data_IF_977124768000
#
_entry.id   IF_977124768000
#
_cell.length_a   1.000
_cell.length_b   1.000
_cell.length_c   1.000
_cell.angle_alpha   90.00
_cell.angle_beta   90.00
_cell.angle_gamma   90.00
#
_symmetry.space_group_name_H-M   'P 1'
#
loop_
_entity.id
_entity.type
_entity.pdbx_description
1 polymer ?
#
# COMPACT_ATOMS: atom_id res chain seq x y z
N UNK A 1 -2.39 32.43 -19.66
CA UNK A 1 -2.74 31.93 -18.32
C UNK A 1 -1.95 30.83 -17.79
N UNK A 2 -1.87 31.32 -16.42
CA UNK A 2 -0.92 30.37 -15.99
C UNK A 2 -1.51 29.45 -15.13
N UNK A 3 -1.03 28.14 -15.40
CA UNK A 3 -1.76 27.08 -14.73
C UNK A 3 -1.11 27.06 -13.00
N UNK A 4 -1.59 27.62 -12.31
CA UNK A 4 -1.75 27.46 -10.89
C UNK A 4 -1.48 26.20 -10.43
N UNK A 5 -0.27 25.55 -10.38
CA UNK A 5 0.21 24.24 -10.23
C UNK A 5 -0.48 23.93 -8.52
N UNK A 6 -1.56 23.07 -8.78
CA UNK A 6 -1.98 22.99 -7.27
C UNK A 6 -0.41 22.03 -6.58
N UNK A 7 -0.23 22.74 -5.34
CA UNK A 7 1.00 22.01 -4.53
C UNK A 7 0.54 20.88 -4.19
N UNK A 8 1.35 19.72 -3.91
CA UNK A 8 1.52 18.15 -3.30
C UNK A 8 0.18 18.16 -2.24
N UNK A 9 0.40 19.14 -1.18
CA UNK A 9 -0.32 18.74 -0.19
C UNK A 9 -2.01 18.96 -0.34
N UNK A 10 -2.61 19.87 -1.71
CA UNK A 10 -3.67 20.28 -2.47
C UNK A 10 -3.68 19.07 -3.14
N UNK A 11 -3.20 18.54 -3.66
CA UNK A 11 -3.15 16.74 -4.57
C UNK A 11 -3.74 16.05 -3.74
N UNK A 12 -3.82 15.82 -2.28
CA UNK A 12 -4.05 14.56 -1.14
C UNK A 12 -5.93 14.61 -0.70
N UNK A 13 -6.01 13.35 -1.43
CA UNK A 13 -7.96 13.76 -0.97
C UNK A 13 -8.70 14.50 0.24
N UNK A 14 -9.32 14.95 -0.18
CA UNK A 14 -10.35 15.78 1.04
C UNK A 14 -10.29 15.16 2.19
N UNK A 15 -11.00 13.98 2.45
CA UNK A 15 -11.31 12.68 3.48
C UNK A 15 -9.84 12.82 4.02
N UNK A 16 -8.69 13.28 3.74
CA UNK A 16 -7.36 12.51 4.64
C UNK A 16 -7.14 14.18 5.03
N UNK A 17 -7.45 14.83 4.43
CA UNK A 17 -6.10 16.31 4.64
C UNK A 17 -6.84 16.78 6.33
N UNK A 18 -7.48 16.35 6.77
CA UNK A 18 -8.07 16.66 8.09
C UNK A 18 -7.25 15.77 9.16
N UNK A 19 -7.01 15.00 8.83
CA UNK A 19 -5.51 13.42 9.65
C UNK A 19 -4.18 13.84 9.44
N UNK A 20 -3.98 14.68 8.42
CA UNK A 20 -2.34 14.59 8.35
C UNK A 20 -2.32 16.21 8.76
N UNK A 21 -1.08 16.69 9.38
CA UNK A 21 -0.62 17.51 10.25
C UNK A 21 -0.04 17.68 10.19
N UNK A 22 1.17 18.16 8.93
CA UNK A 22 2.71 18.13 9.52
C UNK A 22 3.09 19.81 9.19
N UNK A 23 4.33 20.24 9.22
CA UNK A 23 4.97 21.26 8.81
C UNK A 23 4.91 21.68 7.69
N UNK A 24 4.58 22.91 6.61
CA UNK A 24 5.07 23.72 5.58
C UNK A 24 6.42 22.85 5.13
N UNK A 25 7.11 22.96 5.62
CA UNK A 25 8.75 22.48 5.53
C UNK A 25 8.59 21.32 4.75
N UNK A 26 7.99 20.09 5.28
CA UNK A 26 7.91 18.55 5.15
C UNK A 26 7.07 19.12 3.81
N UNK A 27 5.91 19.34 2.90
CA UNK A 27 5.26 19.58 2.27
C UNK A 27 6.43 20.64 0.72
N UNK A 28 7.41 21.20 1.29
CA UNK A 28 8.18 22.44 0.18
C UNK A 28 8.90 21.40 0.23
N UNK A 29 9.64 20.49 1.03
CA UNK A 29 10.66 19.37 0.68
C UNK A 29 10.39 18.60 -0.47
N UNK A 30 9.49 17.95 -0.10
CA UNK A 30 8.68 16.91 -1.21
C UNK A 30 8.48 17.45 -2.53
N UNK A 31 7.76 18.55 -2.54
CA UNK A 31 7.40 18.81 -3.81
C UNK A 31 8.86 19.53 -4.76
N UNK A 32 9.95 19.75 -3.96
CA UNK A 32 10.85 20.36 -4.63
C UNK A 32 11.44 18.69 -4.90
N UNK A 33 11.47 17.96 -4.56
CA UNK A 33 12.46 16.40 -5.01
C UNK A 33 11.58 15.90 -5.67
N UNK A 34 10.24 16.07 -5.94
CA UNK A 34 9.33 15.56 -6.74
C UNK A 34 9.38 16.05 -7.92
N UNK A 35 9.43 17.78 -8.15
CA UNK A 35 9.40 18.67 -9.42
C UNK A 35 11.05 18.48 -10.03
N UNK A 36 12.06 17.82 -8.90
CA UNK A 36 13.40 17.72 -9.35
C UNK A 36 13.27 16.23 -10.44
N UNK A 37 12.50 15.60 -9.87
CA UNK A 37 12.52 14.19 -10.28
C UNK A 37 12.12 14.05 -11.58
N UNK A 38 11.01 15.43 -11.89
CA UNK A 38 10.11 15.40 -13.38
C UNK A 38 9.55 13.81 -13.89
N UNK A 39 10.03 13.35 -15.13
CA UNK A 39 9.74 12.34 -15.89
C UNK A 39 10.11 11.23 -15.52
N UNK A 40 11.42 11.15 -14.34
CA UNK A 40 12.20 10.27 -13.81
C UNK A 40 11.16 9.89 -12.58
N UNK A 41 10.31 10.56 -12.19
CA UNK A 41 8.93 10.24 -11.37
C UNK A 41 8.30 8.44 -10.92
N UNK A 42 8.80 7.87 -10.26
CA UNK A 42 7.74 6.87 -9.85
C UNK A 42 7.10 6.29 -8.12
N UNK A 43 5.65 6.65 -8.32
CA UNK A 43 4.59 6.47 -9.74
C UNK A 43 4.62 8.15 -10.16
N UNK A 44 3.54 7.85 -11.27
CA UNK A 44 3.44 9.53 -11.76
C UNK A 44 2.82 10.32 -10.64
N UNK A 45 3.37 11.30 -10.51
CA UNK A 45 2.90 12.26 -10.06
C UNK A 45 1.42 12.01 -9.45
N UNK A 46 0.33 12.08 -10.24
CA UNK A 46 -0.93 11.94 -10.37
C UNK A 46 -1.45 10.74 -9.23
N UNK A 47 -0.59 9.79 -9.92
CA UNK A 47 -1.06 8.49 -8.46
C UNK A 47 -0.23 8.62 -6.89
N UNK A 48 0.69 9.82 -6.78
CA UNK A 48 1.23 9.16 -5.34
C UNK A 48 0.31 8.93 -3.93
N UNK A 49 -0.75 9.55 -4.38
CA UNK A 49 -1.62 9.12 -3.76
C UNK A 49 -3.00 8.51 -3.94
N UNK A 50 -2.77 7.82 -4.91
CA UNK A 50 -3.70 6.29 -5.06
C UNK A 50 -4.03 5.68 -3.90
N UNK A 51 -3.23 5.26 -2.84
CA UNK A 51 -3.28 4.46 -1.81
C UNK A 51 -4.87 5.12 -1.23
N UNK A 52 -4.94 6.63 -0.92
CA UNK A 52 -6.04 7.19 -0.02
C UNK A 52 -6.78 7.37 -0.75
N UNK A 53 -7.48 6.46 -1.92
CA UNK A 53 -8.85 6.76 -2.70
C UNK A 53 -9.99 6.47 -1.80
N UNK A 54 -9.84 5.62 -0.51
CA UNK A 54 -10.49 5.38 0.24
C UNK A 54 -10.78 6.29 1.35
N UNK A 55 -11.77 6.81 2.08
CA UNK A 55 -11.38 8.04 3.46
C UNK A 55 -11.09 6.83 4.52
N UNK A 56 -10.76 7.77 5.60
CA UNK A 56 -10.17 6.82 6.52
C UNK A 56 -11.15 6.14 7.60
N UNK A 57 -11.98 6.35 7.56
CA UNK A 57 -12.98 5.55 8.47
C UNK A 57 -13.46 3.80 7.61
N UNK A 58 -13.49 4.17 6.20
CA UNK A 58 -13.65 3.02 5.76
C UNK A 58 -12.45 1.97 5.49
N UNK A 59 -11.46 2.35 6.11
CA UNK A 59 -10.01 1.15 6.13
C UNK A 59 -10.53 0.41 6.74
N UNK A 60 -10.28 -0.90 6.42
CA UNK A 60 -10.77 -2.35 7.43
C UNK A 60 -9.30 -2.39 8.03
N UNK A 61 -8.79 -2.55 7.02
CA UNK A 61 -6.84 -3.24 7.19
C UNK A 61 -5.76 -2.46 6.23
N UNK A 62 -4.71 -2.24 6.89
CA UNK A 62 -3.59 -1.98 6.26
C UNK A 62 -2.60 -2.47 5.97
N UNK A 63 -2.12 -2.51 5.05
CA UNK A 63 -0.83 -3.29 4.22
C UNK A 63 -0.05 -2.33 3.44
N UNK A 64 1.20 -2.53 4.62
CA UNK A 64 2.71 -1.90 4.37
C UNK A 64 3.54 -2.29 3.50
N UNK A 65 3.67 -1.83 2.40
CA UNK A 65 5.08 -1.62 1.51
C UNK A 65 6.02 -0.52 2.31
N UNK A 66 7.50 -0.75 1.48
CA UNK A 66 8.61 0.31 1.96
C UNK A 66 8.64 1.49 0.68
N UNK A 67 8.41 1.06 -0.33
CA UNK A 67 8.65 1.79 -2.04
C UNK A 67 7.53 1.11 -3.22
N UNK A 68 7.56 2.40 -3.87
CA UNK A 68 7.08 1.96 -5.15
C UNK A 68 7.89 1.43 -5.83
N UNK A 69 7.49 0.36 -6.79
CA UNK A 69 8.59 -0.50 -8.01
C UNK A 69 9.15 0.59 -8.55
N UNK A 70 10.43 0.51 -8.68
CA UNK A 70 11.17 1.51 -8.98
C UNK A 70 10.94 1.45 -10.56
N UNK A 71 11.23 0.60 -11.44
CA UNK A 71 10.08 0.48 -13.05
C UNK A 71 8.74 1.41 -12.19
N UNK A 72 8.46 2.52 -13.36
CA UNK A 72 7.37 3.50 -13.16
C UNK A 72 6.28 3.29 -14.08
N UNK A 73 6.73 2.10 -15.04
CA UNK A 73 5.43 1.46 -15.46
C UNK A 73 4.60 0.00 -14.87
N UNK A 74 5.64 -0.30 -13.70
CA UNK A 74 4.95 -0.97 -12.44
C UNK A 74 4.24 -0.23 -11.35
N UNK A 75 4.74 1.06 -11.18
CA UNK A 75 4.37 2.00 -10.05
C UNK A 75 3.07 2.49 -10.48
N UNK A 76 1.47 1.81 -9.22
CA UNK A 76 0.42 2.54 -10.14
C UNK A 76 0.14 3.28 -8.39
N UNK A 77 1.26 3.17 -7.12
CA UNK A 77 0.40 4.30 -5.98
C UNK A 77 0.12 3.13 -5.37
N UNK A 78 0.21 1.95 -5.26
CA UNK A 78 -0.58 1.18 -4.50
C UNK A 78 0.50 -0.14 -3.89
N UNK A 79 0.96 -0.05 -2.75
CA UNK A 79 1.88 -0.84 -2.27
C UNK A 79 1.93 -2.72 -2.86
N UNK A 80 2.56 -3.00 -3.60
CA UNK A 80 2.51 -4.47 -4.04
C UNK A 80 1.77 -4.65 -5.49
N UNK A 81 0.92 -3.78 -5.62
CA UNK A 81 0.33 -3.52 -6.92
C UNK A 81 0.83 -3.13 -8.29
N UNK A 82 1.08 -3.84 -9.11
CA UNK A 82 1.27 -3.42 -10.59
C UNK A 82 -0.09 -2.94 -11.65
N UNK A 83 -0.05 -2.86 -12.46
CA UNK A 83 -0.62 -2.90 -13.88
C UNK A 83 -1.14 -4.23 -13.95
N UNK A 84 -2.76 -4.23 -15.07
CA UNK A 84 -3.04 -5.73 -15.36
C UNK A 84 -2.47 -5.98 -16.27
N UNK A 85 -1.46 -5.26 -17.20
CA UNK A 85 -0.80 -5.90 -18.42
C UNK A 85 0.49 -6.28 -17.97
N UNK A 86 1.02 -5.52 -16.58
CA UNK A 86 2.83 -5.77 -16.07
C UNK A 86 2.99 -7.70 -16.08
N UNK A 87 4.24 -7.97 -15.36
CA UNK A 87 4.41 -9.42 -15.48
C UNK A 87 4.49 -9.44 -13.95
N UNK A 88 3.97 -9.87 -13.14
CA UNK A 88 3.71 -10.42 -11.71
C UNK A 88 5.15 -10.20 -11.31
N UNK A 89 5.58 -9.29 -10.48
CA UNK A 89 6.85 -8.96 -9.49
C UNK A 89 7.14 -10.28 -8.71
N UNK A 90 8.48 -10.89 -8.24
CA UNK A 90 8.44 -11.42 -7.77
C UNK A 90 7.90 -11.89 -5.93
N UNK A 91 7.82 -10.51 -5.26
CA UNK A 91 7.21 -10.49 -4.39
C UNK A 91 6.05 -10.81 -4.47
N UNK A 92 5.26 -9.74 -5.10
CA UNK A 92 3.64 -10.21 -5.54
C UNK A 92 3.30 -11.98 -5.91
N UNK A 93 4.05 -12.62 -6.64
CA UNK A 93 4.06 -13.98 -6.92
C UNK A 93 3.84 -14.95 -5.78
N UNK A 94 4.70 -14.41 -4.85
CA UNK A 94 4.66 -14.85 -3.48
C UNK A 94 3.80 -14.47 -2.31
N UNK A 95 2.83 -13.15 -2.86
CA UNK A 95 1.88 -13.39 -2.18
C UNK A 95 0.87 -13.76 -2.39
N UNK A 96 0.93 -13.97 -4.00
CA UNK A 96 -0.17 -15.14 -4.67
C UNK A 96 -0.16 -16.59 -4.29
N UNK A 97 0.83 -16.94 -4.11
CA UNK A 97 1.03 -18.03 -3.50
C UNK A 97 0.73 -18.84 -2.36
N UNK A 98 0.82 -17.59 -1.12
CA UNK A 98 0.21 -17.82 0.03
C UNK A 98 -1.50 -17.63 -0.21
N UNK A 99 -1.76 -16.50 -1.04
CA UNK A 99 -3.00 -16.36 -1.18
C UNK A 99 -3.90 -17.52 -1.59
N UNK A 100 -3.73 -18.09 -2.72
CA UNK A 100 -4.09 -19.28 -3.21
C UNK A 100 -4.08 -20.52 -1.72
N UNK A 101 -3.13 -20.44 -1.47
CA UNK A 101 -2.88 -21.51 -0.15
C UNK A 101 -3.99 -21.13 1.21
N UNK A 102 -3.95 -20.12 1.56
CA UNK A 102 -4.51 -19.68 2.80
C UNK A 102 -5.95 -19.54 2.39
N UNK A 103 -6.15 -19.20 1.34
CA UNK A 103 -7.58 -18.77 1.17
C UNK A 103 -8.61 -20.10 0.21
N UNK A 104 -7.62 -21.01 -0.95
CA UNK A 104 -8.04 -22.22 -1.70
C UNK A 104 -8.63 -21.65 -2.96
N UNK A 105 -8.19 -20.47 -2.97
CA UNK A 105 -8.50 -19.24 -4.33
C UNK A 105 -7.76 -19.82 -5.65
N UNK A 106 -8.17 -19.35 -6.78
CA UNK A 106 -7.11 -19.66 -7.59
C UNK A 106 -6.16 -18.71 -7.50
N UNK A 107 -4.95 -18.85 -8.12
CA UNK A 107 -3.66 -17.76 -8.45
C UNK A 107 -4.34 -16.91 -9.08
N UNK A 108 -4.10 -15.76 -8.92
CA UNK A 108 -5.02 -14.14 -9.39
C UNK A 108 -3.87 -14.28 -10.91
N UNK A 109 -4.42 -13.54 -12.03
CA UNK A 109 -3.72 -13.79 -13.45
C UNK A 109 -3.26 -12.59 -13.75
N UNK A 110 -3.53 -11.10 -12.81
CA UNK A 110 -3.25 -9.98 -13.00
C UNK A 110 -2.81 -9.61 -11.90
N UNK A 111 -1.80 -8.77 -11.71
CA UNK A 111 -1.09 -7.74 -10.70
C UNK A 111 -1.61 -6.48 -9.72
N UNK A 112 -3.01 -6.58 -10.67
CA UNK A 112 -4.17 -5.05 -10.08
C UNK A 112 -4.62 -5.46 -8.71
N UNK A 113 -3.98 -4.85 -7.68
CA UNK A 113 -4.67 -4.88 -6.39
C UNK A 113 -6.51 -3.65 -6.08
N UNK A 114 -6.12 -3.27 -7.00
CA UNK A 114 -7.50 -2.10 -6.64
C UNK A 114 -8.68 -2.72 -6.20
N UNK A 115 -9.45 -4.21 -6.60
CA UNK A 115 -10.71 -4.30 -6.33
C UNK A 115 -10.29 -4.53 -4.30
N UNK A 116 -8.78 -4.90 -3.91
CA UNK A 116 -8.71 -4.73 -2.43
C UNK A 116 -8.98 -4.12 -1.40
N UNK A 117 -8.34 -2.33 -2.52
CA UNK A 117 -8.68 -0.77 -2.28
C UNK A 117 -9.78 -0.96 -1.68
N UNK A 118 -11.06 -1.16 -2.67
CA UNK A 118 -12.77 -1.15 -2.85
C UNK A 118 -13.16 -2.14 -1.83
N UNK A 119 -12.48 -3.13 -1.07
CA UNK A 119 -13.09 -3.91 -0.04
C UNK A 119 -12.99 -3.16 0.91
N UNK A 120 -11.40 -2.07 1.20
CA UNK A 120 -11.16 -1.58 2.56
C UNK A 120 -9.74 -1.38 2.98
N UNK A 121 -9.11 -2.15 2.00
CA UNK A 121 -7.54 -2.24 2.35
C UNK A 121 -6.78 -1.48 1.91
N UNK A 122 -6.01 -0.62 2.53
CA UNK A 122 -5.30 0.38 2.49
C UNK A 122 -4.03 -0.31 2.09
N UNK A 123 -3.26 -0.14 0.66
CA UNK A 123 -2.51 -0.67 0.41
C UNK A 123 -1.09 0.75 0.04
N UNK A 124 -0.75 0.84 1.54
CA UNK A 124 0.58 2.10 1.68
C UNK A 124 1.80 1.75 1.73
N UNK A 125 2.53 2.29 1.04
CA UNK A 125 4.00 2.38 0.97
C UNK A 125 4.36 3.55 2.15
N UNK A 126 5.83 2.99 2.37
CA UNK A 126 5.81 4.01 3.51
C UNK A 126 6.31 5.44 3.16
N UNK A 127 6.97 5.04 2.00
CA UNK A 127 7.65 6.09 1.17
C UNK A 127 6.60 5.74 -0.41
N UNK A 128 6.63 7.27 -0.62
CA UNK A 128 5.30 7.22 -1.62
C UNK A 128 5.77 7.64 -3.02
N UNK A 129 7.15 7.67 -3.49
CA UNK A 129 7.80 7.48 -4.47
C UNK A 129 9.23 7.60 -4.61
N UNK A 130 9.56 7.01 -5.38
CA UNK A 130 11.53 6.99 -5.69
C UNK A 130 12.07 7.50 -7.59
N UNK A 131 13.47 7.32 -7.92
CA UNK A 131 13.54 7.79 -9.43
C UNK A 131 13.20 6.24 -9.74
N UNK A 132 12.97 6.39 -10.86
CA UNK A 132 12.98 5.45 -12.44
C UNK A 132 14.07 4.49 -12.04
N UNK A 133 13.88 3.26 -12.12
CA UNK A 133 15.15 1.78 -11.46
C UNK A 133 16.09 2.63 -10.16
N UNK A 134 15.75 3.73 -9.69
CA UNK A 134 16.35 4.02 -7.88
C UNK A 134 15.32 3.23 -7.08
N UNK A 135 15.25 2.28 -6.54
CA UNK A 135 14.37 1.43 -4.94
C UNK A 135 15.42 3.05 -3.52
N UNK A 136 14.30 3.17 -3.17
CA UNK A 136 14.53 3.90 -2.01
C UNK A 136 15.64 5.14 -2.03
N UNK A 137 15.37 5.95 -3.62
CA UNK A 137 15.84 7.06 -3.01
C UNK A 137 15.29 8.61 -2.77
N UNK A 138 14.23 8.25 -2.77
CA UNK A 138 13.41 9.23 -1.91
C UNK A 138 13.13 8.84 -0.33
N UNK A 139 13.68 8.00 0.15
CA UNK A 139 13.64 7.38 1.48
C UNK A 139 13.71 7.87 2.41
N UNK A 140 14.46 9.48 2.85
CA UNK A 140 15.23 10.61 3.48
C UNK A 140 14.40 11.94 3.39
N UNK A 141 13.22 11.91 1.85
CA UNK A 141 12.88 13.29 1.96
C UNK A 141 11.72 13.86 2.83
N UNK A 142 11.00 13.10 3.76
CA UNK A 142 10.08 13.28 4.45
C UNK A 142 8.82 12.45 4.62
N UNK A 143 8.74 11.63 3.67
CA UNK A 143 7.53 10.93 3.19
C UNK A 143 6.86 10.41 4.88
N UNK A 144 7.41 9.62 5.63
CA UNK A 144 7.35 9.03 6.66
C UNK A 144 6.69 9.69 7.71
N UNK A 145 7.23 11.07 7.88
CA UNK A 145 6.08 12.12 8.83
C UNK A 145 4.84 12.30 8.10
N UNK A 146 4.28 11.84 6.73
CA UNK A 146 3.05 11.86 6.35
C UNK A 146 2.35 10.09 6.54
N UNK A 147 3.12 8.98 6.10
CA UNK A 147 2.64 8.00 5.97
C UNK A 147 2.84 7.79 7.40
N UNK A 148 3.56 7.72 8.38
CA UNK A 148 2.95 7.59 9.51
C UNK A 148 1.67 8.19 10.27
N UNK A 149 1.05 9.49 9.91
CA UNK A 149 0.10 9.73 10.56
C UNK A 149 -1.09 9.53 9.24
N UNK A 150 -1.05 9.07 8.22
CA UNK A 150 -1.87 7.57 7.42
C UNK A 150 -2.31 6.51 8.07
N UNK A 151 -0.65 5.68 8.88
CA UNK A 151 -1.05 4.58 9.70
C UNK A 151 -2.21 4.85 10.98
N UNK A 152 -1.28 6.17 12.03
CA UNK A 152 -2.29 6.03 13.15
C UNK A 152 -3.79 6.72 12.80
N UNK A 153 -4.04 7.87 11.70
CA UNK A 153 -5.25 7.86 11.65
C UNK A 153 -6.19 6.61 11.14
N UNK A 154 -5.73 5.80 10.02
CA UNK A 154 -6.36 4.18 10.00
C UNK A 154 -6.51 3.15 11.33
N UNK A 155 -5.14 3.02 12.16
CA UNK A 155 -5.81 2.31 13.58
C UNK A 155 -6.68 2.92 14.31
N UNK A 156 -6.55 4.73 14.29
CA UNK A 156 -7.75 5.29 15.32
C UNK A 156 -8.89 4.73 14.90
N UNK A 157 -8.87 4.86 13.70
CA UNK A 157 -10.66 4.39 13.07
C UNK A 157 -10.86 3.07 13.08
N UNK A 158 -9.91 2.40 14.25
CA UNK A 158 -10.42 0.58 14.26
C UNK A 158 -9.61 -0.40 13.07
N UNK A 159 -9.29 -0.13 12.06
CA UNK A 159 -8.23 -0.87 10.95
C UNK A 159 -7.09 -1.21 12.16
N UNK A 160 -7.49 -2.91 11.46
CA UNK A 160 -6.66 -3.89 11.91
C UNK A 160 -4.86 -3.58 10.60
N UNK A 161 -3.93 -4.49 11.28
CA UNK A 161 -2.61 -4.37 9.80
C UNK A 161 -2.08 -5.69 9.65
N UNK A 162 -1.49 -5.62 8.20
CA UNK A 162 -0.64 -6.82 8.01
C UNK A 162 0.62 -6.51 7.75
N UNK A 163 1.13 -6.74 8.23
CA UNK A 163 2.86 -6.08 8.58
C UNK A 163 3.94 -7.45 8.45
N UNK A 164 4.44 -6.99 7.26
CA UNK A 164 5.46 -7.90 6.43
C UNK A 164 6.57 -7.50 6.57
N UNK A 165 7.33 -8.41 7.16
CA UNK A 165 8.65 -7.93 7.13
C UNK A 165 8.82 -6.87 8.10
N UNK A 166 10.79 -6.73 8.92
CA UNK A 166 10.87 -6.01 10.08
C UNK A 166 10.85 -4.04 9.76
N UNK A 167 10.82 -3.99 8.76
CA UNK A 167 9.92 -2.65 8.38
C UNK A 167 9.05 -2.51 8.43
N UNK A 168 7.70 -3.23 8.22
CA UNK A 168 6.41 -3.16 7.97
C UNK A 168 6.19 -2.97 9.51
N UNK A 169 7.02 -4.26 10.50
CA UNK A 169 5.96 -4.27 11.68
C UNK A 169 7.04 -3.16 12.87
N UNK A 170 7.68 -2.04 12.49
CA UNK A 170 7.66 -0.79 12.98
C UNK A 170 6.72 -0.33 13.35
N UNK A 171 5.64 -0.29 12.40
CA UNK A 171 4.18 0.34 12.54
C UNK A 171 3.17 -0.37 13.59
N UNK A 172 3.60 -1.67 14.03
CA UNK A 172 2.90 -2.31 15.21
C UNK A 172 2.83 -2.03 16.62
N UNK A 173 3.03 -0.41 16.51
CA UNK A 173 3.19 0.07 17.74
C UNK A 173 1.66 1.14 17.99
N UNK A 174 1.12 1.18 16.53
CA UNK A 174 0.06 2.12 16.24
C UNK A 174 -1.57 1.24 16.57
N UNK A 175 -1.27 -0.47 16.67
CA UNK A 175 -2.31 -1.00 16.20
C UNK A 175 -2.10 -1.62 18.10
N UNK A 176 -3.31 -2.31 18.43
CA UNK A 176 -3.53 -3.72 19.13
C UNK A 176 -2.73 -4.65 18.90
N UNK A 177 -2.26 -5.51 19.76
CA UNK A 177 -0.93 -6.53 19.46
C UNK A 177 -2.25 -7.64 18.67
N UNK A 178 -3.38 -7.52 19.27
CA UNK A 178 -4.33 -8.33 18.99
C UNK A 178 -5.14 -8.21 17.26
N UNK A 179 -4.82 -7.22 16.63
CA UNK A 179 -4.76 -6.43 15.12
C UNK A 179 -4.27 -6.39 14.47
N UNK A 180 -2.82 -7.05 15.12
CA UNK A 180 -1.84 -7.13 14.11
C UNK A 180 -1.70 -8.34 13.55
N UNK A 181 -1.39 -8.58 12.30
CA UNK A 181 -0.66 -10.13 11.42
C UNK A 181 0.46 -9.78 10.83
N UNK A 182 1.59 -10.52 11.51
CA UNK A 182 2.81 -10.15 11.55
C UNK A 182 3.42 -11.38 10.44
N UNK A 183 4.63 -11.35 9.90
CA UNK A 183 5.01 -12.15 9.09
C UNK A 183 6.67 -11.81 8.85
N UNK A 184 7.34 -12.73 8.41
CA UNK A 184 8.99 -12.09 7.60
C UNK A 184 8.29 -11.88 6.26
N UNK A 185 8.89 -10.60 5.54
CA UNK A 185 8.95 -10.05 4.30
C UNK A 185 8.66 -11.18 3.11
N UNK A 186 7.06 -11.11 2.07
CA UNK A 186 6.67 -12.22 0.82
C UNK A 186 8.55 -11.70 -0.45
N UNK A 187 9.36 -11.61 -0.15
CA UNK A 187 10.33 -11.45 -0.40
C UNK A 187 10.85 -12.78 -1.35
N UNK A 188 11.44 -13.13 -2.33
CA UNK A 188 12.08 -13.95 -2.27
C UNK A 188 13.46 -14.70 -1.36
N UNK A 189 13.87 -13.53 -0.88
CA UNK A 189 14.84 -13.54 0.04
C UNK A 189 14.44 -14.12 1.65
N UNK A 190 12.92 -14.23 1.78
CA UNK A 190 12.33 -14.22 3.17
C UNK A 190 11.43 -15.39 2.65
N UNK A 191 10.80 -15.27 1.74
CA UNK A 191 9.16 -16.30 2.08
C UNK A 191 9.54 -17.06 2.54
N UNK A 192 10.55 -17.69 2.34
CA UNK A 192 10.59 -19.44 2.85
C UNK A 192 10.70 -19.48 3.99
N UNK A 193 11.19 -18.31 5.15
CA UNK A 193 12.07 -18.17 6.17
C UNK A 193 10.09 -17.86 7.07
N UNK A 194 8.89 -18.25 7.01
CA UNK A 194 7.92 -18.22 7.62
C UNK A 194 6.78 -16.74 7.38
N UNK A 195 6.58 -16.92 6.02
CA UNK A 195 5.86 -15.95 5.11
C UNK A 195 4.62 -16.90 4.81
N UNK A 196 5.17 -17.95 4.02
CA UNK A 196 4.42 -19.42 3.43
C UNK A 196 4.03 -20.03 4.76
N UNK A 197 2.61 -19.70 5.02
CA UNK A 197 1.92 -20.54 5.82
C UNK A 197 0.95 -19.66 7.20
N UNK A 198 1.65 -18.30 6.68
CA UNK A 198 1.18 -17.52 7.99
C UNK A 198 -0.50 -17.43 7.64
N UNK A 199 -0.67 -17.44 6.86
CA UNK A 199 -2.31 -17.08 6.82
C UNK A 199 -3.15 -15.71 6.90
N UNK A 200 -2.57 -14.71 6.23
CA UNK A 200 -2.48 -13.12 6.42
C UNK A 200 -3.56 -13.01 6.26
N UNK A 201 -4.68 -13.43 5.16
CA UNK A 201 -5.99 -13.07 4.51
C UNK A 201 -7.23 -14.02 5.85
N UNK A 202 -7.42 -15.27 6.07
CA UNK A 202 -7.53 -15.81 6.66
C UNK A 202 -8.05 -15.00 8.39
N UNK A 203 -6.81 -14.83 9.01
CA UNK A 203 -6.45 -14.48 10.01
C UNK A 203 -6.99 -12.90 10.15
N UNK A 204 -6.22 -11.86 9.00
CA UNK A 204 -7.06 -10.83 9.23
C UNK A 204 -8.79 -10.69 9.57
N UNK A 205 -9.61 -11.63 8.53
CA UNK A 205 -10.56 -12.03 8.51
C UNK A 205 -10.83 -12.16 9.75
N UNK A 206 -10.71 -12.87 10.47
CA UNK A 206 -10.99 -13.48 11.62
C UNK A 206 -10.80 -12.37 12.83
N UNK A 207 -9.81 -11.76 12.80
CA UNK A 207 -10.03 -10.04 13.61
C UNK A 207 -11.12 -8.92 13.60
N UNK A 208 -11.37 -9.34 11.86
CA UNK A 208 -12.25 -8.08 11.59
C UNK A 208 -13.94 -8.79 12.24
N UNK A 209 -14.12 -10.27 12.29
CA UNK A 209 -15.15 -10.66 12.40
C UNK A 209 -15.18 -10.41 14.47
N UNK A 210 -13.91 -11.09 15.06
CA UNK A 210 -13.93 -10.57 16.41
C UNK A 210 -14.92 -8.92 16.58
N UNK A 211 -13.94 -8.14 15.52
CA UNK A 211 -14.70 -6.59 16.24
C UNK A 211 -15.88 -6.16 15.25
N UNK A 212 -16.84 -6.97 15.12
CA UNK A 212 -17.86 -6.89 14.02
C UNK A 212 -17.95 -5.99 13.15
N UNK A 213 -16.64 -5.96 12.10
CA UNK A 213 -16.90 -5.86 11.37
C UNK A 213 -16.94 -6.72 10.22
N UNK A 214 -17.54 -6.04 8.76
CA UNK A 214 -17.74 -7.32 7.96
C UNK A 214 -16.25 -7.70 7.23
N UNK A 215 -15.77 -9.00 6.68
CA UNK A 215 -14.95 -9.40 6.28
C UNK A 215 -14.54 -9.10 5.09
N UNK A 216 -13.32 -9.07 4.59
CA UNK A 216 -13.03 -8.59 3.07
C UNK A 216 -12.84 -9.84 2.71
N UNK A 217 -13.63 -9.40 0.75
CA UNK A 217 -13.51 -10.20 -0.07
C UNK A 217 -12.37 -10.32 -0.61
N UNK A 218 -11.46 -10.89 -0.26
CA UNK A 218 -10.17 -11.27 -0.98
C UNK A 218 -9.93 -11.35 -2.25
N UNK A 219 -10.93 -11.81 -3.14
CA UNK A 219 -11.02 -12.51 -4.62
C UNK A 219 -10.94 -11.69 -5.32
N UNK A 220 -10.12 -11.71 -6.27
CA UNK A 220 -9.35 -10.83 -6.97
C UNK A 220 -10.32 -11.29 -8.64
N UNK A 221 -10.47 -10.17 -9.71
CA UNK A 221 -11.44 -10.78 -10.33
C UNK A 221 -10.54 -11.76 -11.73
N UNK A 222 -11.12 -12.08 -12.55
CA UNK A 222 -10.24 -13.55 -12.94
C UNK A 222 -10.61 -12.86 -14.72
N UNK A 223 -9.58 -12.26 -14.69
CA UNK A 223 -9.40 -11.22 -16.51
C UNK A 223 -9.54 -12.56 -17.63
N UNK A 224 -9.09 -13.40 -17.31
CA UNK A 224 -8.71 -14.31 -18.49
C UNK A 224 -10.18 -14.66 -18.98
N UNK A 225 -11.34 -14.28 -18.26
CA UNK A 225 -12.39 -14.80 -19.21
C UNK A 225 -13.46 -13.58 -19.70
N UNK A 226 -12.79 -12.34 -19.99
CA UNK A 226 -12.91 -11.01 -20.32
C UNK A 226 -12.95 -11.02 -21.90
N UNK A 227 -12.28 -11.65 -22.01
CA UNK A 227 -11.70 -11.60 -23.76
C UNK A 227 -12.26 -12.60 -24.80
N UNK A 228 -13.67 -13.06 -24.19
CA UNK A 228 -14.86 -13.36 -25.37
C UNK A 228 -15.81 -12.94 -25.50
#
# INVERSE_FOLDING_TARGET
MGVTLRGLSSSLPSTWQTEISVDSSVWEKLEAAIDLAGDELSPPRELIFAALSIPPSHVKTVILGQDPYPNRSDAVGLAFSVPRSSKLPPTLRNIFKEYSTDLGLPIPSSGDLSPWVQEGVLLLNTTLTCLDGESLSHSEIGWQEITEQIVRSAAKNGATAILWGSHAQKYGKYFATEEVVSSVHPSPLSAYRGFFGSRPFTRTNQILQRKGVPPITWRLPDISRERD
#
